data_IF_836018183164
#
_entry.id   IF_836018183164
#
_cell.length_a   1.000
_cell.length_b   1.000
_cell.length_c   1.000
_cell.angle_alpha   90.00
_cell.angle_beta   90.00
_cell.angle_gamma   90.00
#
_symmetry.space_group_name_H-M   'P 1'
#
loop_
_entity.id
_entity.type
_entity.pdbx_description
1 polymer ?
#
# COMPACT_ATOMS: atom_id res chain seq x y z
N UNK A 1 -0.35 23.02 -18.08
CA UNK A 1 -1.23 22.86 -17.18
C UNK A 1 -0.73 22.89 -15.69
N UNK A 2 -0.39 23.72 -14.71
CA UNK A 2 0.10 23.95 -13.62
C UNK A 2 -0.48 22.72 -12.62
N UNK A 3 -1.45 22.28 -12.63
CA UNK A 3 -2.56 21.44 -11.77
C UNK A 3 -1.81 19.93 -12.03
N UNK A 4 -1.25 19.44 -12.85
CA UNK A 4 -0.58 18.15 -13.19
C UNK A 4 0.40 18.06 -12.23
N UNK A 5 0.08 16.63 -11.15
CA UNK A 5 1.22 17.00 -9.90
C UNK A 5 2.71 16.05 -10.92
N UNK A 6 3.45 15.82 -10.02
CA UNK A 6 4.95 15.76 -10.62
C UNK A 6 4.71 13.63 -11.10
N UNK A 7 3.70 13.02 -10.09
CA UNK A 7 4.21 11.91 -10.56
C UNK A 7 3.05 11.65 -11.91
N UNK A 8 1.90 12.35 -12.10
CA UNK A 8 1.30 12.33 -13.75
C UNK A 8 1.68 12.64 -14.48
N UNK A 9 3.01 13.98 -14.19
CA UNK A 9 4.16 14.50 -15.70
C UNK A 9 5.31 13.41 -15.79
N UNK A 10 5.59 12.69 -14.39
CA UNK A 10 6.30 11.43 -14.98
C UNK A 10 6.24 10.46 -15.68
N UNK A 11 4.51 9.91 -14.80
CA UNK A 11 3.73 8.70 -15.55
C UNK A 11 3.83 8.99 -17.21
N UNK A 12 3.61 10.18 -17.51
CA UNK A 12 3.41 10.67 -19.10
C UNK A 12 4.53 10.46 -19.63
N UNK A 13 5.43 10.79 -19.07
CA UNK A 13 6.76 10.59 -19.87
C UNK A 13 7.00 9.80 -20.15
N UNK A 14 7.50 8.32 -19.27
CA UNK A 14 7.70 7.13 -19.18
C UNK A 14 6.73 6.71 -20.29
N UNK A 15 5.34 6.29 -19.62
CA UNK A 15 4.41 5.76 -20.99
C UNK A 15 4.40 6.18 -22.18
N UNK A 16 5.21 7.75 -22.56
CA UNK A 16 5.56 7.89 -23.86
C UNK A 16 7.47 8.06 -24.29
N UNK A 17 7.64 7.10 -23.83
CA UNK A 17 9.16 6.85 -23.91
C UNK A 17 10.04 8.06 -23.94
N UNK A 18 9.82 9.05 -23.11
CA UNK A 18 10.58 10.06 -22.81
C UNK A 18 11.32 9.81 -21.21
N UNK A 19 12.51 10.65 -21.30
CA UNK A 19 13.25 10.40 -19.79
C UNK A 19 12.53 11.00 -18.87
N UNK A 20 12.26 10.87 -17.26
CA UNK A 20 11.35 12.13 -16.68
C UNK A 20 12.69 13.52 -16.68
N UNK A 21 12.00 14.87 -16.66
CA UNK A 21 13.39 15.79 -16.50
C UNK A 21 12.84 16.35 -14.61
N UNK A 22 14.14 15.72 -14.32
CA UNK A 22 14.29 16.32 -12.65
C UNK A 22 14.75 17.78 -12.97
N UNK A 23 14.24 18.66 -11.79
CA UNK A 23 14.97 19.66 -11.55
C UNK A 23 15.54 19.61 -10.21
N UNK A 24 16.43 20.58 -10.49
CA UNK A 24 17.53 20.65 -8.99
C UNK A 24 18.00 19.75 -8.79
N UNK A 25 17.80 19.34 -7.25
CA UNK A 25 19.00 18.50 -7.09
C UNK A 25 18.08 17.11 -6.58
N UNK A 26 17.30 16.64 -7.21
CA UNK A 26 15.98 15.67 -6.92
C UNK A 26 15.50 15.32 -5.74
N UNK A 27 15.87 16.00 -4.83
CA UNK A 27 15.78 15.48 -3.20
C UNK A 27 15.00 15.56 -2.90
N UNK A 28 13.68 16.79 -3.22
CA UNK A 28 12.54 17.24 -3.22
C UNK A 28 11.88 15.82 -2.25
N UNK A 29 11.03 16.32 -1.15
CA UNK A 29 10.36 15.14 -0.33
C UNK A 29 8.68 15.83 -0.82
N UNK A 30 7.55 14.36 -0.98
CA UNK A 30 6.78 15.21 -1.27
C UNK A 30 6.08 13.90 -0.96
N UNK A 31 4.72 13.95 0.61
CA UNK A 31 3.96 13.21 0.81
C UNK A 31 2.50 12.88 -0.42
N UNK A 32 2.59 12.14 -0.90
CA UNK A 32 1.50 11.35 -2.14
C UNK A 32 0.32 10.56 -1.33
N UNK A 33 -0.61 10.64 -1.12
CA UNK A 33 -1.71 10.20 -0.59
C UNK A 33 -2.71 9.46 -2.13
N UNK A 34 -2.86 8.80 -1.82
CA UNK A 34 -4.06 7.74 -2.62
C UNK A 34 -5.46 8.65 -2.77
N UNK A 35 -6.01 8.72 -3.79
CA UNK A 35 -7.26 9.23 -4.15
C UNK A 35 -8.43 8.40 -3.11
N UNK A 36 -8.21 7.46 -3.41
CA UNK A 36 -9.35 6.17 -1.99
C UNK A 36 -9.27 6.73 -0.66
N UNK A 37 -8.22 6.51 -0.36
CA UNK A 37 -8.16 7.67 1.01
C UNK A 37 -8.33 8.75 1.49
N UNK A 38 -8.33 9.55 0.60
CA UNK A 38 -8.68 10.81 0.29
C UNK A 38 -10.70 10.89 0.95
N UNK A 39 -11.06 10.05 -0.27
CA UNK A 39 -12.70 9.24 0.00
C UNK A 39 -12.76 8.76 0.75
N UNK A 40 -11.92 8.40 1.77
CA UNK A 40 -12.58 7.26 2.63
C UNK A 40 -12.30 8.09 3.79
N UNK A 41 -11.46 9.21 4.57
CA UNK A 41 -11.24 10.44 5.35
C UNK A 41 -12.32 11.45 5.32
N UNK A 42 -13.00 11.79 3.75
CA UNK A 42 -14.17 12.75 3.60
C UNK A 42 -15.27 11.51 4.38
N UNK A 43 -15.96 10.45 3.72
CA UNK A 43 -16.53 9.89 4.20
C UNK A 43 -16.91 9.56 5.73
N UNK A 44 -15.31 9.26 6.20
CA UNK A 44 -15.58 9.27 8.21
C UNK A 44 -15.58 10.53 8.54
N UNK A 45 -15.56 11.62 8.03
CA UNK A 45 -15.60 12.68 8.53
C UNK A 45 -17.23 13.24 8.42
N UNK A 46 -18.04 12.65 7.41
CA UNK A 46 -19.65 13.39 7.32
C UNK A 46 -20.50 12.37 8.10
N UNK A 47 -20.10 11.35 8.32
CA UNK A 47 -20.46 9.96 8.83
C UNK A 47 -20.36 10.28 10.78
N UNK A 48 -19.04 11.00 11.10
CA UNK A 48 -18.89 11.35 12.16
C UNK A 48 -19.23 12.49 12.86
N UNK A 49 -20.28 13.13 13.55
CA UNK A 49 -20.52 14.07 13.99
C UNK A 49 -19.66 15.15 14.98
N UNK A 50 -18.29 14.06 15.39
CA UNK A 50 -17.04 14.66 15.97
C UNK A 50 -16.26 15.24 15.39
N UNK A 51 -16.73 15.05 13.86
CA UNK A 51 -15.89 16.20 12.98
C UNK A 51 -16.28 17.29 12.45
N UNK A 52 -17.18 17.91 12.81
CA UNK A 52 -17.98 18.65 12.45
C UNK A 52 -17.21 20.05 13.38
N UNK A 53 -16.57 20.42 12.17
CA UNK A 53 -16.11 22.01 12.69
C UNK A 53 -14.22 22.03 13.29
N UNK A 54 -13.98 20.24 12.53
CA UNK A 54 -12.29 20.04 13.29
C UNK A 54 -11.77 20.01 11.93
N UNK A 55 -10.23 20.38 11.95
CA UNK A 55 -9.54 20.23 10.74
C UNK A 55 -8.51 19.50 11.08
N UNK A 56 -8.38 17.92 10.14
CA UNK A 56 -7.67 17.14 9.83
C UNK A 56 -6.55 17.36 8.70
N UNK A 57 -5.75 17.03 8.87
CA UNK A 57 -4.48 16.64 8.22
C UNK A 57 -4.37 15.10 7.26
N UNK A 58 -4.58 15.13 5.87
CA UNK A 58 -4.97 13.76 5.10
C UNK A 58 -3.62 13.71 4.73
N UNK A 59 -2.70 12.18 4.66
CA UNK A 59 -1.53 12.52 4.58
C UNK A 59 -1.34 11.12 4.96
N UNK A 60 0.39 10.31 4.12
CA UNK A 60 1.01 9.23 4.78
C UNK A 60 2.07 9.58 6.39
N UNK A 61 2.32 10.22 5.82
CA UNK A 61 3.20 11.19 6.91
C UNK A 61 4.42 10.26 7.15
N UNK A 62 4.86 9.59 6.11
CA UNK A 62 5.75 8.33 6.17
C UNK A 62 7.22 9.44 5.47
N UNK A 63 8.48 9.75 5.48
CA UNK A 63 9.73 9.72 5.11
C UNK A 63 9.95 9.14 5.58
N UNK A 64 10.68 8.16 4.49
CA UNK A 64 11.39 7.05 4.57
C UNK A 64 11.76 5.86 4.85
N UNK A 65 12.09 4.47 4.54
CA UNK A 65 12.71 3.22 4.87
C UNK A 65 11.44 2.27 5.82
N UNK A 66 10.83 3.08 6.72
CA UNK A 66 9.47 2.02 7.13
C UNK A 66 8.38 1.94 7.14
N UNK A 67 8.10 0.95 5.94
CA UNK A 67 6.80 1.07 4.96
C UNK A 67 6.38 -0.05 5.55
N UNK A 68 6.89 -0.43 7.25
CA UNK A 68 5.44 -0.81 8.09
C UNK A 68 5.05 -0.50 9.14
N UNK A 69 4.12 0.30 8.57
CA UNK A 69 3.42 1.35 10.16
C UNK A 69 1.80 1.38 9.60
N UNK A 70 1.29 0.69 10.66
CA UNK A 70 -0.54 1.43 10.95
C UNK A 70 -0.21 3.16 11.06
N UNK A 71 -0.85 3.77 10.01
CA UNK A 71 -1.08 4.97 10.22
C UNK A 71 -1.72 5.35 11.35
N UNK A 72 -0.87 5.57 12.73
CA UNK A 72 -1.24 5.78 13.87
C UNK A 72 -0.98 7.16 13.81
N UNK A 73 -2.46 8.22 13.99
CA UNK A 73 -2.88 9.42 14.33
C UNK A 73 -3.15 9.39 15.64
N UNK A 74 -3.21 11.06 16.03
CA UNK A 74 -4.02 11.31 17.20
C UNK A 74 -4.80 12.04 16.95
N UNK A 75 -6.60 11.65 17.38
CA UNK A 75 -6.95 13.03 17.14
C UNK A 75 -7.39 13.54 18.20
N UNK A 76 -6.94 14.75 18.55
CA UNK A 76 -7.46 15.48 20.05
C UNK A 76 -8.96 16.41 19.76
N UNK A 77 -9.51 15.95 19.84
CA UNK A 77 -10.93 16.71 20.46
C UNK A 77 -10.85 17.89 21.47
N UNK A 78 -11.33 19.08 20.65
CA UNK A 78 -11.41 19.88 22.45
C UNK A 78 -12.53 20.68 22.37
N UNK A 79 -13.60 20.46 23.78
CA UNK A 79 -14.91 20.82 23.83
C UNK A 79 -15.11 21.79 25.12
N UNK A 80 -15.42 22.94 25.31
CA UNK A 80 -16.03 23.46 26.06
C UNK A 80 -15.12 22.84 27.60
N UNK A 81 -13.76 23.24 27.41
CA UNK A 81 -13.14 23.64 28.45
C UNK A 81 -11.95 22.17 28.80
N UNK A 82 -12.41 21.10 27.83
CA UNK A 82 -11.67 19.95 27.87
C UNK A 82 -11.09 19.26 26.90
N UNK A 83 -9.78 19.08 26.88
CA UNK A 83 -9.05 18.21 25.62
C UNK A 83 -9.12 17.11 25.68
N UNK A 84 -9.97 15.99 24.51
CA UNK A 84 -9.38 14.30 24.73
C UNK A 84 -8.64 14.10 23.38
N UNK A 85 -7.61 13.22 23.69
CA UNK A 85 -6.60 12.49 22.79
C UNK A 85 -7.19 11.26 22.45
N UNK A 86 -7.70 10.80 21.08
CA UNK A 86 -7.79 9.21 20.66
C UNK A 86 -7.03 9.27 19.78
N UNK A 87 -6.17 8.32 19.82
CA UNK A 87 -5.54 7.32 18.71
C UNK A 87 -6.29 6.28 18.22
N UNK A 88 -6.20 6.95 16.45
CA UNK A 88 -6.71 6.28 15.25
C UNK A 88 -5.49 5.58 14.78
N UNK A 89 -5.66 4.47 14.52
CA UNK A 89 -4.99 3.60 13.74
C UNK A 89 -5.69 3.35 12.46
N UNK A 90 -5.00 3.52 11.53
CA UNK A 90 -5.28 3.11 9.82
C UNK A 90 -4.66 2.15 9.17
N UNK A 91 -4.31 0.78 8.30
CA UNK A 91 -4.16 0.20 7.86
C UNK A 91 -3.92 0.73 6.45
N UNK A 92 -3.01 0.45 5.39
CA UNK A 92 -3.02 1.18 4.33
C UNK A 92 -4.27 0.39 3.24
N UNK A 93 -4.94 1.09 2.31
CA UNK A 93 -6.17 0.84 1.37
C UNK A 93 -5.26 0.08 0.48
N UNK A 94 -5.14 -1.56 0.10
CA UNK A 94 -5.37 -2.56 -1.09
C UNK A 94 -4.30 -3.39 -0.44
N UNK A 95 -3.48 -4.35 -1.16
CA UNK A 95 -2.71 -5.12 -0.99
C UNK A 95 -1.34 -4.44 -1.13
N UNK A 96 -0.35 -4.31 -0.12
CA UNK A 96 1.22 -4.22 -0.54
C UNK A 96 1.95 -5.34 -0.45
N UNK A 97 3.79 -5.26 -1.02
CA UNK A 97 4.32 -6.46 -0.97
C UNK A 97 5.48 -5.73 -0.58
N UNK A 98 6.16 -6.86 0.63
CA UNK A 98 7.59 -6.61 1.22
C UNK A 98 7.90 -7.43 1.69
N UNK A 99 9.82 -7.84 1.15
CA UNK A 99 10.55 -6.65 0.66
C UNK A 99 10.67 -6.87 -0.67
N UNK A 100 10.74 -5.65 -1.53
CA UNK A 100 10.52 -5.83 -2.78
C UNK A 100 11.91 -4.33 -3.46
N UNK A 101 12.98 -5.50 -4.27
CA UNK A 101 13.10 -6.73 -4.46
C UNK A 101 12.88 -7.92 -3.35
N UNK A 102 12.43 -9.03 -3.54
CA UNK A 102 12.19 -10.23 -2.92
C UNK A 102 13.26 -11.03 -2.57
N UNK A 103 13.88 -11.85 -1.67
CA UNK A 103 14.78 -12.55 -1.95
C UNK A 103 14.73 -13.81 -1.10
N UNK A 104 14.14 -15.10 -2.00
CA UNK A 104 13.31 -16.15 -1.23
C UNK A 104 14.67 -16.97 -0.26
N UNK A 105 16.11 -16.89 -0.06
CA UNK A 105 16.70 -17.03 0.50
C UNK A 105 17.29 -16.25 1.47
N UNK A 106 16.58 -15.23 1.32
CA UNK A 106 17.11 -14.02 3.01
C UNK A 106 15.85 -13.87 3.95
N UNK A 107 14.72 -13.86 3.08
CA UNK A 107 13.50 -13.51 4.01
C UNK A 107 12.10 -14.19 3.87
N UNK A 108 11.34 -13.69 4.12
CA UNK A 108 9.84 -14.43 3.59
C UNK A 108 9.18 -12.96 2.99
N UNK A 109 8.71 -13.07 2.03
CA UNK A 109 7.41 -12.17 1.51
C UNK A 109 6.45 -11.97 1.96
N UNK A 110 5.71 -10.66 2.64
CA UNK A 110 4.92 -10.23 3.20
C UNK A 110 3.98 -9.70 2.26
N UNK A 111 2.39 -9.79 2.21
CA UNK A 111 1.15 -8.79 1.86
C UNK A 111 0.83 -8.36 2.65
N UNK A 112 0.48 -7.46 2.82
CA UNK A 112 -0.28 -6.49 3.87
C UNK A 112 -1.00 -5.39 2.92
N UNK A 113 -1.91 -5.15 3.94
CA UNK A 113 -2.82 -4.58 3.62
C UNK A 113 -4.64 -4.17 4.47
N UNK A 114 -5.56 -3.72 4.38
CA UNK A 114 -6.54 -3.79 4.41
C UNK A 114 -7.48 -4.79 3.50
N UNK A 115 -6.54 -4.76 2.33
CA UNK A 115 -7.14 -5.56 0.89
C UNK A 115 -6.53 -7.50 1.45
N UNK A 116 -5.88 -7.70 2.63
CA UNK A 116 -5.61 -8.72 3.14
C UNK A 116 -6.48 -9.75 4.41
N UNK A 117 -7.09 -9.24 4.97
CA UNK A 117 -8.44 -9.78 5.88
C UNK A 117 -9.05 -10.35 5.16
N UNK A 118 -9.48 -12.36 5.30
CA UNK A 118 -10.27 -12.75 4.40
C UNK A 118 -9.92 -12.59 3.38
N UNK A 119 -8.66 -12.77 2.78
CA UNK A 119 -7.93 -12.25 1.21
C UNK A 119 -7.74 -14.24 0.50
N UNK A 120 -7.70 -14.29 -0.37
CA UNK A 120 -7.59 -14.87 -1.57
C UNK A 120 -6.13 -13.95 -2.49
N UNK A 121 -4.76 -14.77 -1.96
CA UNK A 121 -3.68 -13.93 -2.87
C UNK A 121 -3.63 -14.73 -3.90
N UNK A 122 -3.66 -14.96 -5.15
CA UNK A 122 -3.23 -15.00 -6.12
C UNK A 122 -1.32 -14.72 -6.88
N UNK A 123 -0.18 -15.75 -6.85
CA UNK A 123 0.79 -15.36 -7.87
C UNK A 123 0.80 -15.72 -9.06
N UNK A 124 1.31 -15.08 -9.73
CA UNK A 124 1.38 -15.61 -11.06
C UNK A 124 2.82 -14.93 -11.56
N UNK A 125 3.10 -15.49 -12.97
CA UNK A 125 4.06 -15.00 -13.64
C UNK A 125 3.91 -14.29 -14.34
N UNK A 126 4.83 -13.44 -14.93
CA UNK A 126 4.24 -12.38 -16.00
C UNK A 126 3.44 -12.95 -17.38
N UNK A 127 4.06 -14.54 -17.72
CA UNK A 127 2.99 -15.36 -19.10
C UNK A 127 1.59 -15.42 -18.38
N UNK A 128 0.89 -15.31 -16.84
CA UNK A 128 -0.02 -15.51 -16.43
C UNK A 128 -0.18 -16.94 -15.94
N UNK A 129 0.97 -17.87 -15.36
CA UNK A 129 0.60 -18.73 -14.98
C UNK A 129 0.47 -18.36 -13.47
N UNK A 130 -0.13 -19.64 -13.31
CA UNK A 130 -0.99 -19.48 -11.62
C UNK A 130 0.79 -19.93 -10.94
N UNK A 131 0.86 -19.63 -9.74
CA UNK A 131 2.24 -19.89 -9.01
C UNK A 131 2.11 -20.56 -7.66
N UNK A 132 1.48 -19.84 -7.02
CA UNK A 132 0.49 -19.86 -6.04
C UNK A 132 -0.68 -19.28 -5.21
N UNK A 133 -1.62 -19.77 -4.63
CA UNK A 133 -2.62 -19.38 -3.88
C UNK A 133 -2.40 -19.36 -2.51
N UNK A 134 -1.99 -17.79 -2.17
CA UNK A 134 -3.01 -17.74 -0.36
C UNK A 134 -3.76 -17.55 0.09
N UNK A 135 -4.13 -17.95 1.36
CA UNK A 135 -5.43 -17.81 1.81
C UNK A 135 -5.19 -17.23 3.43
N UNK A 136 -5.59 -15.72 3.60
CA UNK A 136 -6.09 -15.01 4.89
C UNK A 136 -7.24 -15.68 5.23
N UNK A 137 -7.11 -16.36 6.52
CA UNK A 137 -8.42 -16.73 7.32
C UNK A 137 -9.49 -16.35 8.34
N UNK A 138 -7.69 -15.90 9.15
CA UNK A 138 -8.05 -15.36 10.55
C UNK A 138 -8.67 -13.83 10.40
N UNK A 139 -8.43 -13.35 9.28
CA UNK A 139 -8.62 -12.03 9.34
C UNK A 139 -7.27 -10.95 9.90
N UNK A 140 -6.19 -11.43 9.67
CA UNK A 140 -5.26 -10.69 9.86
C UNK A 140 -4.49 -9.61 8.74
N UNK A 141 -4.47 -8.79 8.64
CA UNK A 141 -3.64 -7.64 8.09
C UNK A 141 -2.63 -8.00 7.05
N UNK A 142 -2.09 -9.14 7.24
CA UNK A 142 -0.96 -9.73 6.70
C UNK A 142 -0.78 -11.07 6.84
N UNK A 143 -0.06 -11.36 5.73
CA UNK A 143 0.19 -13.06 5.05
C UNK A 143 1.41 -13.03 4.58
N UNK A 144 2.30 -14.28 5.17
CA UNK A 144 3.56 -14.25 4.85
C UNK A 144 3.91 -15.47 3.68
N UNK A 145 4.59 -15.35 2.69
CA UNK A 145 5.25 -16.66 1.44
C UNK A 145 6.32 -17.00 1.75
N UNK A 146 6.93 -17.74 1.84
CA UNK A 146 8.34 -18.49 1.47
C UNK A 146 9.03 -18.64 0.19
N UNK A 147 8.25 -17.67 -0.90
CA UNK A 147 8.71 -17.92 -2.32
C UNK A 147 8.51 -19.37 -3.05
N UNK A 148 7.63 -20.24 -2.49
CA UNK A 148 7.50 -21.61 -3.54
C UNK A 148 6.35 -21.71 -3.82
N UNK A 149 6.36 -22.14 -4.97
CA UNK A 149 5.27 -22.59 -6.05
C UNK A 149 4.02 -23.81 -5.07
N UNK A 150 3.03 -23.92 -5.90
CA UNK A 150 2.10 -25.24 -5.48
C UNK A 150 2.93 -26.47 -4.99
N UNK A 151 3.65 -26.68 -5.33
CA UNK A 151 4.79 -27.77 -5.98
C UNK A 151 5.82 -27.94 -4.51
N UNK A 152 5.80 -26.60 -3.87
CA UNK A 152 6.50 -26.78 -2.88
C UNK A 152 8.14 -26.23 -3.23
N UNK A 153 8.61 -25.89 -4.98
CA UNK A 153 9.79 -25.59 -5.18
C UNK A 153 9.89 -24.05 -5.49
N UNK A 154 10.77 -23.49 -4.91
CA UNK A 154 11.53 -22.20 -5.12
C UNK A 154 11.21 -21.49 -6.30
N UNK A 155 10.72 -20.24 -6.32
CA UNK A 155 10.29 -19.42 -7.96
C UNK A 155 11.42 -19.07 -8.07
N UNK A 156 11.95 -19.01 -9.51
CA UNK A 156 12.58 -18.52 -9.86
C UNK A 156 12.92 -17.00 -10.42
N UNK A 157 14.13 -16.33 -10.30
CA UNK A 157 13.97 -14.99 -10.09
C UNK A 157 12.82 -14.44 -11.42
N UNK A 158 12.52 -13.04 -11.33
CA UNK A 158 11.60 -12.54 -12.29
C UNK A 158 10.81 -11.46 -11.75
N UNK A 159 9.77 -10.88 -12.59
CA UNK A 159 8.83 -10.26 -12.20
C UNK A 159 7.44 -11.13 -11.85
N UNK A 160 6.86 -10.90 -10.70
CA UNK A 160 5.45 -11.54 -10.69
C UNK A 160 4.42 -10.25 -10.30
N UNK A 161 3.28 -11.07 -10.63
CA UNK A 161 2.29 -10.64 -10.50
C UNK A 161 1.59 -11.27 -9.42
N UNK A 162 0.54 -10.30 -8.42
CA UNK A 162 -0.33 -10.62 -7.75
C UNK A 162 -1.52 -10.50 -7.89
N UNK A 163 -2.94 -10.65 -7.72
CA UNK A 163 -3.86 -10.59 -7.52
C UNK A 163 -4.67 -10.60 -5.95
N UNK A 164 -5.21 -9.92 -5.58
CA UNK A 164 -5.34 -10.32 -3.83
C UNK A 164 -7.27 -9.82 -3.96
N UNK A 165 -7.99 -10.53 -3.47
CA UNK A 165 -9.61 -10.43 -3.50
C UNK A 165 -9.75 -11.18 -1.94
N UNK A 166 -10.75 -9.59 -1.24
CA UNK A 166 -11.40 -9.89 -0.19
C UNK A 166 -13.22 -9.80 -0.47
N UNK A 167 -13.73 -9.86 0.28
CA UNK A 167 -15.62 -9.46 -0.11
C UNK A 167 -15.38 -7.83 -0.08
N UNK A 168 -14.70 -7.42 -0.58
CA UNK A 168 -14.72 -5.52 0.09
C UNK A 168 -14.21 -4.92 -1.25
N UNK A 169 -13.19 -5.30 -1.35
CA UNK A 169 -11.92 -4.77 -2.68
C UNK A 169 -11.14 -5.83 -3.27
N UNK A 170 -10.94 -5.45 -4.78
CA UNK A 170 -9.83 -6.29 -5.18
C UNK A 170 -8.41 -5.61 -5.26
N UNK A 171 -7.29 -6.05 -5.38
CA UNK A 171 -6.28 -4.85 -4.78
C UNK A 171 -5.29 -5.78 -6.32
N UNK A 172 -4.57 -5.57 -7.11
CA UNK A 172 -3.17 -6.00 -7.76
C UNK A 172 -2.06 -5.48 -8.18
N UNK A 173 -1.18 -5.93 -8.25
CA UNK A 173 0.67 -5.25 -7.97
C UNK A 173 0.87 -6.66 -8.61
N UNK A 174 2.44 -6.02 -8.51
CA UNK A 174 3.45 -6.35 -9.02
C UNK A 174 5.03 -6.73 -8.06
N UNK A 175 5.55 -7.42 -7.91
CA UNK A 175 7.04 -7.65 -7.32
C UNK A 175 7.86 -8.37 -8.03
N UNK A 176 9.39 -7.87 -7.38
CA UNK A 176 10.27 -8.55 -8.30
C UNK A 176 11.04 -9.26 -7.35
N UNK A 177 11.80 -10.80 -8.18
CA UNK A 177 12.20 -11.91 -7.10
C UNK A 177 13.39 -11.96 -7.49
N UNK A 178 14.32 -11.91 -7.03
CA UNK A 178 15.65 -12.01 -6.89
C UNK A 178 16.46 -13.73 -6.56
N UNK A 179 17.44 -13.97 -7.55
CA UNK A 179 18.20 -15.24 -7.25
C UNK A 179 19.52 -14.59 -6.05
N UNK A 180 20.30 -15.51 -5.06
CA UNK A 180 21.54 -14.81 -4.36
C UNK A 180 22.11 -14.45 -5.27
#
# INVERSE_FOLDING_TARGET
NPYTGVAAIFSSRILNNHPPCIFEDGLQSRDFTHVSDIIRANLLAMENKKADYEVFNVGTGIMGEEQWKEYSGTVTVTSNGGTKTVSVSVTPTCVKVYPNPFNPWRSQLTFWGSGVPHAAIKVYTVSGELVKTLHEINGEDKIYWDGKNEEGKLVTRGIYLFVAINPEEKSVGRFVVMEP
#
